data_IF_103267109129
#
_entry.id   IF_103267109129
#
_cell.length_a   1.000
_cell.length_b   1.000
_cell.length_c   1.000
_cell.angle_alpha   90.00
_cell.angle_beta   90.00
_cell.angle_gamma   90.00
#
_symmetry.space_group_name_H-M   'P 1'
#
loop_
_entity.id
_entity.type
_entity.pdbx_description
1 polymer ?
#
# COMPACT_ATOMS: atom_id res chain seq x y z
N UNK A 1 -13.46 -34.36 -46.60
CA UNK A 1 -14.85 -33.87 -45.65
C UNK A 1 -14.98 -34.77 -44.41
N UNK A 2 -14.37 -34.18 -43.40
CA UNK A 2 -14.20 -34.48 -42.09
C UNK A 2 -15.31 -34.25 -41.34
N UNK A 3 -15.89 -35.39 -41.21
CA UNK A 3 -17.38 -35.57 -40.67
C UNK A 3 -16.90 -34.91 -38.84
N UNK A 4 -17.31 -34.04 -38.67
CA UNK A 4 -17.38 -33.23 -37.09
C UNK A 4 -17.96 -34.82 -36.39
N UNK A 5 -17.34 -34.87 -35.03
CA UNK A 5 -18.16 -36.26 -34.30
C UNK A 5 -18.91 -35.43 -33.23
N UNK A 6 -20.11 -35.68 -33.29
CA UNK A 6 -21.35 -35.08 -32.44
C UNK A 6 -21.36 -35.55 -31.19
N UNK A 7 -20.47 -34.41 -30.23
CA UNK A 7 -20.35 -33.99 -29.02
C UNK A 7 -21.80 -33.84 -28.27
N UNK A 8 -22.66 -35.02 -27.65
CA UNK A 8 -23.92 -34.77 -27.24
C UNK A 8 -23.00 -34.38 -25.72
N UNK A 9 -23.69 -33.18 -24.82
CA UNK A 9 -23.21 -33.13 -23.88
C UNK A 9 -24.07 -33.71 -22.88
N UNK A 10 -23.61 -35.13 -22.28
CA UNK A 10 -24.16 -35.60 -21.85
C UNK A 10 -24.25 -34.76 -20.16
N UNK A 11 -25.67 -34.19 -19.81
CA UNK A 11 -25.81 -34.08 -18.22
C UNK A 11 -25.32 -34.92 -17.11
N UNK A 12 -24.70 -34.41 -16.16
CA UNK A 12 -25.02 -34.83 -14.97
C UNK A 12 -25.78 -35.53 -14.47
N UNK A 13 -25.86 -36.41 -13.44
CA UNK A 13 -27.06 -37.37 -13.13
C UNK A 13 -27.32 -36.20 -12.28
N UNK A 14 -26.83 -35.56 -11.25
CA UNK A 14 -27.62 -33.91 -10.90
C UNK A 14 -28.37 -32.68 -11.23
N UNK A 15 -27.45 -32.67 -12.79
CA UNK A 15 -28.72 -31.78 -13.68
C UNK A 15 -29.73 -32.69 -13.96
N UNK A 16 -29.90 -33.71 -14.17
CA UNK A 16 -31.03 -34.57 -14.70
C UNK A 16 -32.01 -34.40 -13.79
N UNK A 17 -31.68 -34.92 -12.38
CA UNK A 17 -32.47 -34.74 -11.48
C UNK A 17 -33.27 -33.05 -11.09
N UNK A 18 -32.23 -32.40 -10.84
CA UNK A 18 -32.62 -31.19 -10.78
C UNK A 18 -33.88 -30.28 -11.87
N UNK A 19 -33.72 -30.81 -13.06
CA UNK A 19 -34.55 -30.57 -14.19
C UNK A 19 -35.90 -30.94 -13.90
N UNK A 20 -35.65 -32.58 -13.81
CA UNK A 20 -37.31 -33.39 -13.08
C UNK A 20 -37.55 -33.06 -11.80
N UNK A 21 -37.14 -31.98 -11.06
CA UNK A 21 -37.27 -31.62 -9.64
C UNK A 21 -37.98 -30.64 -10.42
N UNK A 22 -37.64 -29.29 -10.70
CA UNK A 22 -38.27 -28.36 -11.41
C UNK A 22 -39.43 -28.43 -12.80
N UNK A 23 -39.84 -29.77 -13.29
CA UNK A 23 -40.53 -30.19 -13.79
C UNK A 23 -42.25 -30.38 -12.96
N UNK A 24 -41.61 -31.52 -12.05
CA UNK A 24 -42.47 -31.88 -10.91
C UNK A 24 -43.18 -30.64 -10.48
N UNK A 25 -42.15 -29.80 -9.54
CA UNK A 25 -42.88 -28.37 -9.07
C UNK A 25 -43.78 -28.00 -9.91
N UNK A 26 -43.44 -27.38 -11.61
CA UNK A 26 -44.43 -26.62 -12.18
C UNK A 26 -45.70 -27.93 -12.71
N UNK A 27 -45.52 -29.07 -12.61
CA UNK A 27 -46.44 -29.78 -12.54
C UNK A 27 -47.67 -29.88 -11.40
N UNK A 28 -47.24 -29.67 -9.95
CA UNK A 28 -47.92 -29.27 -9.33
C UNK A 28 -48.50 -28.06 -8.91
N UNK A 29 -48.42 -26.92 -9.79
CA UNK A 29 -48.93 -25.62 -9.89
C UNK A 29 -47.63 -25.00 -8.84
N UNK A 30 -46.70 -25.44 -8.52
CA UNK A 30 -45.93 -24.70 -7.22
C UNK A 30 -45.18 -23.68 -8.47
N UNK A 31 -45.47 -23.30 -8.63
CA UNK A 31 -44.90 -21.71 -9.68
C UNK A 31 -44.32 -20.37 -8.95
N UNK A 32 -45.33 -20.62 -7.89
CA UNK A 32 -44.53 -19.43 -6.95
C UNK A 32 -43.44 -19.77 -6.14
N UNK A 33 -43.25 -20.98 -5.77
CA UNK A 33 -41.73 -21.44 -5.06
C UNK A 33 -41.15 -21.09 -5.71
N UNK A 34 -40.73 -22.03 -7.25
CA UNK A 34 -40.09 -21.20 -8.21
C UNK A 34 -39.69 -19.93 -8.65
N UNK A 35 -40.60 -19.24 -8.60
CA UNK A 35 -40.52 -17.78 -8.53
C UNK A 35 -39.60 -17.27 -7.54
N UNK A 36 -39.65 -17.28 -6.63
CA UNK A 36 -39.27 -17.36 -5.40
C UNK A 36 -38.10 -17.89 -4.95
N UNK A 37 -37.52 -18.53 -5.68
CA UNK A 37 -36.12 -19.76 -5.66
C UNK A 37 -35.53 -18.60 -6.38
N UNK A 38 -35.94 -18.02 -7.57
CA UNK A 38 -35.60 -18.00 -8.95
C UNK A 38 -35.03 -18.96 -9.73
N UNK A 39 -36.03 -20.17 -9.81
CA UNK A 39 -35.31 -20.89 -10.55
C UNK A 39 -36.31 -20.96 -11.68
N UNK A 40 -37.11 -20.41 -11.64
CA UNK A 40 -38.09 -19.50 -12.88
C UNK A 40 -38.47 -17.98 -13.11
N UNK A 41 -37.41 -17.64 -13.13
CA UNK A 41 -37.37 -16.39 -13.37
C UNK A 41 -37.41 -15.38 -15.44
N UNK A 42 -38.62 -14.14 -14.96
CA UNK A 42 -38.29 -13.92 -16.39
C UNK A 42 -37.00 -14.03 -17.69
N UNK A 43 -37.43 -14.26 -18.59
CA UNK A 43 -36.16 -14.52 -19.62
C UNK A 43 -34.88 -13.89 -18.75
N UNK A 44 -33.31 -14.35 -18.52
CA UNK A 44 -32.01 -14.31 -18.51
C UNK A 44 -31.75 -12.58 -18.99
N UNK A 45 -31.86 -11.72 -18.02
CA UNK A 45 -31.21 -10.60 -17.93
C UNK A 45 -29.74 -11.06 -17.41
N UNK A 46 -28.81 -12.01 -18.62
CA UNK A 46 -27.56 -12.40 -18.63
C UNK A 46 -26.96 -11.12 -17.48
N UNK A 47 -26.48 -11.84 -16.36
CA UNK A 47 -25.79 -10.72 -15.16
C UNK A 47 -24.84 -10.65 -16.42
N UNK A 48 -24.78 -9.05 -16.63
CA UNK A 48 -24.23 -8.05 -17.66
C UNK A 48 -22.71 -7.95 -16.69
N UNK A 49 -22.88 -8.50 -15.76
CA UNK A 49 -21.40 -8.32 -14.45
C UNK A 49 -20.61 -9.48 -15.55
N UNK A 50 -20.06 -8.84 -16.56
CA UNK A 50 -19.20 -9.88 -16.69
C UNK A 50 -18.01 -9.97 -15.80
N UNK A 51 -17.84 -10.68 -15.10
CA UNK A 51 -17.18 -11.43 -14.65
C UNK A 51 -15.63 -11.48 -14.97
N UNK A 52 -15.05 -9.94 -14.99
CA UNK A 52 -13.34 -9.91 -15.50
C UNK A 52 -13.00 -11.33 -15.29
N UNK A 53 -12.28 -11.65 -16.18
CA UNK A 53 -11.49 -12.78 -15.71
C UNK A 53 -10.22 -12.43 -15.11
N UNK A 54 -10.00 -13.36 -14.22
CA UNK A 54 -8.83 -13.43 -13.11
C UNK A 54 -7.47 -12.46 -13.57
N UNK A 55 -7.23 -12.76 -14.75
CA UNK A 55 -6.24 -12.03 -15.31
C UNK A 55 -6.42 -10.77 -15.54
N UNK A 56 -7.72 -10.70 -16.12
CA UNK A 56 -8.50 -9.15 -16.69
C UNK A 56 -8.68 -8.21 -15.31
N UNK A 57 -8.99 -8.78 -14.07
CA UNK A 57 -8.96 -7.92 -12.79
C UNK A 57 -7.64 -7.79 -12.34
N UNK A 58 -6.73 -8.54 -12.61
CA UNK A 58 -5.33 -8.18 -11.83
C UNK A 58 -4.74 -6.86 -12.88
N UNK A 59 -4.84 -6.89 -14.14
CA UNK A 59 -4.88 -5.85 -15.19
C UNK A 59 -4.60 -4.47 -15.14
N UNK A 60 -6.44 -4.57 -14.24
CA UNK A 60 -7.34 -2.87 -14.35
C UNK A 60 -6.24 -2.95 -12.91
N UNK A 61 -6.43 -4.14 -12.01
CA UNK A 61 -5.63 -3.27 -10.67
C UNK A 61 -4.14 -3.17 -10.68
N UNK A 62 -3.73 -3.62 -11.58
CA UNK A 62 -1.93 -3.00 -11.93
C UNK A 62 -2.08 -1.73 -12.40
N UNK A 63 -3.24 -1.66 -13.20
CA UNK A 63 -3.18 0.24 -14.02
C UNK A 63 -3.42 0.83 -13.19
N UNK A 64 -4.55 0.84 -11.83
CA UNK A 64 -4.79 1.80 -10.73
C UNK A 64 -3.63 1.46 -9.73
N UNK A 65 -2.50 0.92 -9.57
CA UNK A 65 -1.61 0.92 -8.87
C UNK A 65 -0.57 1.42 -9.48
N UNK A 66 -0.22 1.42 -10.91
CA UNK A 66 0.90 2.47 -10.91
C UNK A 66 0.53 3.27 -12.47
N UNK A 67 -0.60 3.76 -12.04
CA UNK A 67 -1.34 5.33 -11.99
C UNK A 67 -0.45 6.12 -13.38
N UNK A 68 -0.16 6.69 -13.32
CA UNK A 68 0.87 7.85 -14.26
C UNK A 68 2.01 6.85 -14.36
N UNK A 69 2.63 6.22 -13.49
CA UNK A 69 4.11 5.88 -13.40
C UNK A 69 4.05 4.43 -14.07
N UNK A 70 3.39 4.53 -15.59
CA UNK A 70 3.62 3.31 -16.43
C UNK A 70 4.76 3.07 -17.09
N UNK A 71 4.95 2.09 -17.39
CA UNK A 71 5.46 1.14 -18.49
C UNK A 71 5.79 2.51 -19.40
N UNK A 72 6.64 2.77 -20.36
CA UNK A 72 6.70 2.92 -21.62
C UNK A 72 6.64 1.65 -22.33
N UNK A 73 5.83 1.55 -22.90
CA UNK A 73 5.55 0.75 -23.89
C UNK A 73 6.72 -0.08 -24.66
N UNK A 74 7.28 0.88 -25.07
CA UNK A 74 8.54 0.73 -25.93
C UNK A 74 9.57 0.46 -25.27
N UNK A 75 9.85 0.74 -23.97
CA UNK A 75 10.86 0.10 -22.78
C UNK A 75 10.57 -1.57 -22.33
N UNK A 76 11.70 -2.36 -23.08
CA UNK A 76 11.71 -3.39 -22.70
C UNK A 76 12.65 -3.86 -21.59
N UNK A 77 13.28 -2.87 -21.01
CA UNK A 77 14.11 -3.25 -19.87
C UNK A 77 14.34 -1.62 -18.79
N UNK A 78 14.45 -1.57 -18.01
CA UNK A 78 14.67 -0.37 -16.77
C UNK A 78 15.21 0.66 -17.04
N UNK A 79 16.59 -0.20 -18.10
CA UNK A 79 17.79 0.75 -18.62
C UNK A 79 17.19 1.75 -19.69
N UNK A 80 16.30 0.82 -20.55
CA UNK A 80 15.58 1.78 -21.66
C UNK A 80 15.23 2.82 -21.50
N UNK A 81 13.67 2.21 -20.10
CA UNK A 81 13.12 3.23 -19.52
C UNK A 81 13.76 4.82 -19.43
N UNK A 82 14.68 4.76 -18.53
CA UNK A 82 15.50 5.88 -17.86
C UNK A 82 16.02 6.37 -18.84
N UNK A 83 16.42 6.11 -19.88
CA UNK A 83 16.87 6.74 -21.51
C UNK A 83 15.78 7.26 -22.08
N UNK A 84 14.73 6.92 -22.03
CA UNK A 84 13.48 7.10 -22.95
C UNK A 84 13.04 8.23 -21.77
N UNK A 85 12.92 8.55 -20.44
CA UNK A 85 12.47 9.47 -19.86
C UNK A 85 13.53 10.40 -19.66
N UNK A 86 14.71 10.66 -20.04
CA UNK A 86 16.06 11.24 -20.12
C UNK A 86 15.57 11.96 -21.54
N UNK A 87 15.65 11.47 -22.90
CA UNK A 87 15.33 11.63 -24.15
C UNK A 87 13.59 12.77 -23.91
N UNK A 88 12.89 12.12 -23.18
CA UNK A 88 11.47 12.71 -22.83
C UNK A 88 11.60 13.88 -22.18
N UNK A 89 12.16 14.26 -21.02
CA UNK A 89 12.58 15.17 -19.92
C UNK A 89 13.27 16.11 -21.13
N UNK A 90 14.51 15.99 -22.11
CA UNK A 90 14.91 16.59 -23.19
C UNK A 90 14.43 17.52 -23.80
N UNK A 91 13.22 16.50 -24.56
CA UNK A 91 12.52 16.99 -25.91
C UNK A 91 11.38 17.81 -25.10
N UNK A 92 11.01 17.36 -24.00
CA UNK A 92 9.88 18.37 -23.38
C UNK A 92 10.46 19.50 -22.32
N UNK A 93 11.86 20.12 -23.32
CA UNK A 93 11.68 21.46 -23.26
C UNK A 93 10.91 22.34 -23.16
N UNK A 94 10.37 23.53 -22.35
CA UNK A 94 9.95 24.15 -22.33
C UNK A 94 9.26 24.72 -23.63
N UNK A 95 7.48 24.22 -24.01
CA UNK A 95 6.85 25.01 -25.45
C UNK A 95 7.49 26.05 -25.00
N UNK A 96 8.51 26.83 -25.81
CA UNK A 96 8.51 28.89 -25.83
C UNK A 96 6.98 28.91 -25.61
N UNK A 97 7.14 29.74 -24.80
CA UNK A 97 5.93 30.27 -23.95
C UNK A 97 5.49 30.91 -25.32
N UNK A 98 4.24 31.02 -25.99
CA UNK A 98 3.48 31.88 -26.70
C UNK A 98 3.10 33.10 -25.76
N UNK A 99 3.91 33.91 -26.57
CA UNK A 99 3.88 35.13 -25.66
C UNK A 99 2.47 35.80 -25.56
N UNK A 100 1.61 35.68 -24.19
CA UNK A 100 0.35 36.21 -24.07
C UNK A 100 0.77 37.74 -24.22
N UNK A 101 0.18 38.65 -24.50
CA UNK A 101 0.24 39.69 -25.40
C UNK A 101 0.19 40.98 -23.53
N UNK A 102 0.47 40.35 -22.57
CA UNK A 102 0.37 40.81 -20.76
C UNK A 102 0.87 40.46 -20.31
N UNK A 103 2.37 39.81 -20.43
CA UNK A 103 3.74 39.37 -19.54
C UNK A 103 4.86 40.44 -19.89
N UNK A 104 4.48 41.93 -20.27
CA UNK A 104 5.27 42.87 -20.34
C UNK A 104 5.21 44.21 -19.14
N UNK A 105 4.44 44.08 -18.29
CA UNK A 105 4.77 44.85 -17.66
C UNK A 105 5.01 43.75 -16.13
N UNK A 106 5.15 42.18 -15.91
CA UNK A 106 5.49 41.55 -14.86
C UNK A 106 7.25 41.15 -15.32
N UNK A 107 7.53 41.65 -16.54
CA UNK A 107 8.53 41.49 -17.21
C UNK A 107 9.44 42.55 -16.70
N UNK A 108 9.25 43.81 -16.86
CA UNK A 108 9.54 45.11 -16.92
C UNK A 108 9.41 45.15 -14.98
N UNK A 109 8.06 44.97 -14.54
CA UNK A 109 8.75 44.80 -12.50
C UNK A 109 9.94 44.59 -12.07
N UNK A 110 10.25 42.87 -12.31
CA UNK A 110 10.87 42.22 -12.38
C UNK A 110 12.61 42.72 -12.42
N UNK A 111 12.75 43.04 -14.15
CA UNK A 111 14.24 43.74 -14.43
C UNK A 111 14.59 44.62 -13.90
N UNK A 112 13.47 45.28 -13.05
CA UNK A 112 13.98 46.66 -12.52
C UNK A 112 13.92 46.30 -10.97
N UNK A 113 13.36 45.56 -10.18
CA UNK A 113 14.07 45.02 -9.43
C UNK A 113 15.14 44.37 -9.10
N UNK A 114 15.96 43.86 -10.57
CA UNK A 114 17.25 43.12 -10.34
C UNK A 114 18.12 45.18 -10.79
N UNK A 115 17.43 46.02 -11.18
CA UNK A 115 18.52 47.33 -11.61
C UNK A 115 18.89 47.87 -10.56
N UNK A 116 17.61 48.07 -9.67
CA UNK A 116 17.31 48.41 -8.36
C UNK A 116 18.65 47.74 -7.30
N UNK A 117 18.47 46.91 -7.00
CA UNK A 117 19.64 46.24 -6.19
C UNK A 117 18.92 46.16 -4.30
N UNK A 118 19.69 46.42 -3.89
CA UNK A 118 19.41 46.43 -2.63
C UNK A 118 19.13 48.18 -1.81
N UNK A 119 19.32 48.92 -3.43
CA UNK A 119 19.38 50.56 -2.75
C UNK A 119 17.30 50.74 -3.02
N UNK A 120 17.03 50.00 -2.45
CA UNK A 120 15.02 49.76 -2.88
C UNK A 120 15.02 51.17 -1.83
N UNK A 121 14.06 51.86 -2.64
CA UNK A 121 13.56 52.75 -1.16
C UNK A 121 12.46 52.19 -0.50
N UNK A 122 12.94 52.80 0.82
CA UNK A 122 11.59 51.95 1.89
C UNK A 122 10.68 51.58 1.25
N UNK A 123 9.80 51.22 1.40
CA UNK A 123 7.84 50.87 1.03
C UNK A 123 7.22 52.10 1.64
N UNK A 124 7.22 52.75 2.67
CA UNK A 124 7.06 53.42 3.79
C UNK A 124 7.57 55.13 3.50
N UNK A 125 8.33 54.94 2.58
CA UNK A 125 8.97 56.58 2.61
C UNK A 125 8.48 57.13 1.07
N UNK A 126 7.22 57.93 1.20
CA UNK A 126 6.39 58.48 0.62
C UNK A 126 7.35 59.36 -0.54
N UNK A 127 8.21 60.02 -0.09
CA UNK A 127 9.12 61.01 -0.59
C UNK A 127 10.77 60.58 -0.11
N UNK A 128 11.51 61.45 -0.84
CA UNK A 128 12.42 61.34 -1.57
C UNK A 128 13.52 62.09 0.10
N UNK A 129 12.89 63.26 0.61
CA UNK A 129 13.46 63.56 1.76
C UNK A 129 13.07 63.11 3.22
N UNK A 130 12.24 62.41 3.60
CA UNK A 130 11.67 61.11 4.32
C UNK A 130 13.02 60.35 4.25
N UNK A 131 13.71 59.88 3.37
CA UNK A 131 14.15 58.81 3.40
C UNK A 131 15.94 59.38 3.61
N UNK A 132 16.11 60.22 3.67
CA UNK A 132 17.15 60.60 4.19
C UNK A 132 17.07 61.01 5.92
N UNK A 133 15.91 61.38 6.69
CA UNK A 133 15.98 61.71 8.03
C UNK A 133 15.72 60.12 8.87
N UNK A 134 15.12 59.06 7.45
CA UNK A 134 15.25 57.59 8.14
C UNK A 134 16.59 57.22 7.87
N UNK A 135 17.57 57.35 6.93
CA UNK A 135 19.33 57.56 7.27
C UNK A 135 19.92 57.95 8.32
N UNK A 136 19.46 59.39 8.48
CA UNK A 136 19.81 59.71 9.59
C UNK A 136 19.56 59.37 10.73
N UNK A 137 18.81 58.63 11.16
CA UNK A 137 17.99 58.04 12.19
C UNK A 137 18.80 56.95 12.83
N UNK A 138 19.02 56.24 11.28
CA UNK A 138 19.49 54.62 11.40
C UNK A 138 21.58 55.11 11.30
N UNK A 139 21.97 55.96 11.39
CA UNK A 139 23.55 56.09 11.41
C UNK A 139 24.14 56.58 12.83
N UNK A 140 23.09 56.74 13.63
CA UNK A 140 23.21 57.37 14.81
C UNK A 140 23.11 56.23 15.64
N UNK A 141 24.39 55.78 16.69
CA UNK A 141 24.84 54.58 17.13
C UNK A 141 24.12 54.33 18.15
N UNK A 142 23.32 53.50 18.39
CA UNK A 142 22.33 52.92 19.53
C UNK A 142 23.22 53.07 20.65
N UNK A 143 23.05 54.07 22.16
CA UNK A 143 23.58 53.97 23.44
C UNK A 143 23.40 52.34 23.82
N UNK A 144 24.22 51.72 24.65
CA UNK A 144 24.59 50.59 24.72
C UNK A 144 23.59 49.59 25.89
N UNK A 145 23.61 48.58 25.11
CA UNK A 145 22.36 47.85 25.73
C UNK A 145 22.12 47.01 26.98
N UNK A 146 21.03 47.74 27.50
CA UNK A 146 21.11 47.30 28.79
C UNK A 146 20.09 45.72 28.38
N UNK A 147 20.62 44.74 29.12
CA UNK A 147 20.23 42.99 29.03
C UNK A 147 18.51 43.13 28.89
N UNK A 148 17.95 42.97 27.17
CA UNK A 148 16.33 42.48 27.45
C UNK A 148 16.37 41.11 27.47
N UNK A 149 15.65 40.92 28.30
CA UNK A 149 14.94 39.38 28.68
C UNK A 149 15.18 38.64 27.31
N UNK A 150 16.11 37.31 27.80
CA UNK A 150 16.25 36.25 26.52
C UNK A 150 14.55 35.14 26.13
N UNK A 151 13.70 36.15 25.51
CA UNK A 151 12.71 35.14 25.18
C UNK A 151 13.12 33.91 24.07
N UNK A 152 12.65 33.19 25.13
CA UNK A 152 12.93 31.77 24.43
C UNK A 152 12.15 31.62 23.37
N UNK A 153 12.70 31.37 22.08
CA UNK A 153 12.70 31.40 20.77
C UNK A 153 12.07 29.79 20.37
N UNK A 154 10.89 29.45 21.46
CA UNK A 154 10.37 28.22 20.96
C UNK A 154 10.08 28.35 19.38
N UNK A 155 11.07 27.73 18.95
CA UNK A 155 10.84 27.25 17.11
C UNK A 155 9.43 26.88 17.24
N UNK A 156 8.87 27.77 15.53
CA UNK A 156 7.23 27.18 15.49
C UNK A 156 6.83 26.38 15.57
N UNK A 157 7.66 25.39 14.86
CA UNK A 157 7.61 23.95 15.19
C UNK A 157 7.08 23.39 16.39
N UNK A 158 7.87 24.23 17.45
CA UNK A 158 7.57 22.98 19.17
C UNK A 158 6.38 23.73 19.58
N UNK A 159 6.09 24.88 19.39
CA UNK A 159 4.62 25.64 19.62
C UNK A 159 3.33 24.89 18.99
N UNK A 160 3.72 24.37 17.73
CA UNK A 160 2.45 23.16 16.74
C UNK A 160 2.99 21.81 17.59
N UNK A 161 3.51 21.40 17.55
CA UNK A 161 3.65 20.32 18.21
C UNK A 161 2.93 20.35 19.75
N UNK A 162 3.23 20.90 20.69
CA UNK A 162 2.06 21.08 21.86
C UNK A 162 0.96 21.51 21.31
N UNK A 163 0.41 22.15 20.59
CA UNK A 163 -0.82 22.42 20.29
C UNK A 163 -1.54 21.42 19.96
N UNK A 164 -0.58 20.70 18.69
CA UNK A 164 -1.21 19.08 18.20
C UNK A 164 -1.55 18.08 19.20
N UNK A 165 -0.56 18.34 20.35
CA UNK A 165 -0.31 17.08 21.30
C UNK A 165 -1.60 17.51 22.42
N UNK A 166 -1.92 18.91 22.46
CA UNK A 166 -2.93 19.21 23.39
C UNK A 166 -4.31 19.05 22.81
N UNK A 167 -5.00 19.57 21.50
CA UNK A 167 -5.75 20.04 20.65
C UNK A 167 -6.17 18.19 19.88
N UNK A 168 -5.52 17.84 19.58
CA UNK A 168 -5.53 16.47 18.56
C UNK A 168 -5.90 15.25 18.89
N UNK A 169 -4.64 15.25 20.16
CA UNK A 169 -4.45 14.20 20.98
C UNK A 169 -5.35 13.93 22.23
N UNK A 170 -6.29 14.61 22.52
CA UNK A 170 -6.98 14.98 23.30
C UNK A 170 -6.88 13.48 24.37
N UNK A 171 -6.65 13.28 25.56
CA UNK A 171 -6.71 11.85 26.85
C UNK A 171 -7.03 10.31 26.25
N UNK A 172 -7.63 10.24 24.51
CA UNK A 172 -7.58 9.36 23.86
C UNK A 172 -6.04 8.86 23.57
N UNK A 173 -5.35 7.77 23.89
CA UNK A 173 -4.13 7.03 23.13
C UNK A 173 -4.14 6.85 22.36
N UNK A 174 -3.48 7.53 21.46
CA UNK A 174 -2.91 7.14 20.21
C UNK A 174 -2.71 6.05 20.20
N UNK A 175 -3.01 4.80 19.52
CA UNK A 175 -3.07 3.37 19.14
C UNK A 175 -1.60 2.92 19.50
N UNK A 176 -1.00 2.28 20.10
CA UNK A 176 0.07 1.96 20.17
C UNK A 176 1.10 1.67 18.97
N UNK A 177 1.81 2.23 18.99
CA UNK A 177 2.24 2.30 17.55
C UNK A 177 2.98 0.73 17.23
N UNK A 178 2.74 0.69 15.88
CA UNK A 178 3.20 -0.57 15.49
C UNK A 178 4.86 -1.50 16.00
N UNK A 179 5.00 -0.52 16.51
CA UNK A 179 6.80 -1.28 17.63
C UNK A 179 6.40 -2.02 18.96
N UNK A 180 5.33 -1.30 19.21
CA UNK A 180 4.97 -1.86 20.85
C UNK A 180 3.74 -2.77 20.61
N UNK A 181 3.15 -3.08 19.68
CA UNK A 181 2.49 -4.19 19.14
C UNK A 181 3.30 -5.44 18.89
N UNK A 182 4.73 -5.39 18.68
CA UNK A 182 5.36 -6.67 18.65
C UNK A 182 5.66 -6.66 20.10
N UNK A 183 5.67 -5.87 20.93
CA UNK A 183 6.26 -6.19 22.35
C UNK A 183 5.10 -6.95 23.28
N UNK A 184 3.75 -6.42 22.96
CA UNK A 184 2.44 -7.10 23.47
C UNK A 184 1.90 -8.69 23.21
N UNK A 185 2.35 -8.87 21.32
CA UNK A 185 2.37 -10.09 20.64
C UNK A 185 3.55 -10.90 21.10
N UNK A 186 4.58 -10.97 21.77
CA UNK A 186 5.33 -12.22 22.37
C UNK A 186 4.98 -12.93 23.58
N UNK A 187 3.32 -12.63 24.18
CA UNK A 187 2.38 -13.71 25.25
C UNK A 187 1.74 -13.66 23.81
N UNK A 188 0.80 -15.10 23.95
CA UNK A 188 -0.04 -15.61 23.50
C UNK A 188 -1.26 -15.60 24.55
N UNK A 189 -1.83 -14.30 24.59
CA UNK A 189 -2.85 -14.39 25.10
C UNK A 189 -3.83 -14.90 24.15
N UNK A 190 -3.96 -16.34 24.91
CA UNK A 190 -5.49 -17.32 23.91
C UNK A 190 -6.41 -16.19 24.65
N UNK A 191 -7.17 -15.52 23.11
CA UNK A 191 -8.18 -15.49 23.27
C UNK A 191 -8.79 -16.67 23.33
N UNK A 192 -9.86 -16.32 24.75
CA UNK A 192 -10.46 -17.58 25.01
C UNK A 192 -11.37 -17.19 23.65
N UNK A 193 -11.76 -18.08 22.13
CA UNK A 193 -12.30 -18.15 21.68
C UNK A 193 -14.31 -18.82 22.32
N UNK A 194 -13.99 -19.23 23.00
CA UNK A 194 -15.22 -19.67 24.18
C UNK A 194 -16.22 -18.58 24.21
N UNK A 195 -15.65 -17.29 24.32
CA UNK A 195 -16.79 -16.09 24.31
C UNK A 195 -17.56 -16.06 23.83
N UNK A 196 -17.04 -15.74 22.42
CA UNK A 196 -17.83 -15.39 21.22
C UNK A 196 -19.04 -16.74 20.94
N UNK A 197 -18.04 -17.86 20.91
CA UNK A 197 -18.82 -19.06 20.54
C UNK A 197 -20.08 -19.74 21.81
N UNK A 198 -19.85 -19.19 22.94
CA UNK A 198 -20.56 -19.75 24.44
C UNK A 198 -21.76 -18.47 23.85
N UNK A 199 -21.74 -17.15 23.92
CA UNK A 199 -22.75 -16.59 23.32
C UNK A 199 -23.95 -16.78 22.01
N UNK A 200 -23.57 -17.52 21.06
CA UNK A 200 -24.10 -18.30 19.97
C UNK A 200 -24.88 -19.33 20.45
N UNK A 201 -24.35 -20.24 21.35
CA UNK A 201 -25.11 -20.95 21.95
C UNK A 201 -26.04 -20.77 22.92
N UNK A 202 -25.73 -19.41 23.43
CA UNK A 202 -27.04 -18.93 24.58
C UNK A 202 -28.18 -18.42 24.11
N UNK A 203 -28.04 -18.27 23.01
CA UNK A 203 -28.45 -17.49 21.73
C UNK A 203 -29.41 -18.61 20.66
N UNK A 204 -28.89 -19.40 20.48
CA UNK A 204 -29.43 -20.36 19.67
C UNK A 204 -30.32 -21.04 20.76
N UNK A 205 -29.93 -21.06 21.93
CA UNK A 205 -31.03 -22.23 22.93
C UNK A 205 -31.99 -21.60 23.06
N UNK A 206 -32.40 -20.18 22.83
CA UNK A 206 -33.57 -19.31 23.38
C UNK A 206 -34.38 -19.16 21.85
N UNK A 207 -33.55 -20.09 20.86
CA UNK A 207 -34.28 -19.24 19.53
C UNK A 207 -35.29 -20.75 19.02
N UNK A 208 -34.72 -22.16 19.31
CA UNK A 208 -34.81 -23.48 18.87
C UNK A 208 -34.29 -23.83 20.51
N UNK A 209 -35.39 -24.51 21.43
CA UNK A 209 -35.31 -25.02 22.70
C UNK A 209 -34.83 -26.22 22.32
N UNK A 210 -35.89 -27.12 21.79
CA UNK A 210 -35.72 -28.69 21.21
C UNK A 210 -34.57 -29.48 20.25
N UNK A 211 -33.31 -28.52 20.02
CA UNK A 211 -32.59 -29.05 19.30
C UNK A 211 -30.82 -29.20 19.98
N UNK A 212 -30.80 -30.45 20.16
CA UNK A 212 -29.35 -31.51 20.94
C UNK A 212 -28.79 -30.94 20.05
N UNK A 213 -27.98 -30.01 19.92
CA UNK A 213 -26.66 -29.60 19.43
C UNK A 213 -25.77 -30.51 19.58
N UNK A 214 -25.74 -31.36 20.24
CA UNK A 214 -24.36 -32.38 20.18
C UNK A 214 -24.61 -33.70 19.89
N UNK A 215 -26.10 -33.68 19.26
CA UNK A 215 -26.59 -35.76 19.02
C UNK A 215 -25.82 -35.86 17.21
N UNK A 216 -25.73 -34.52 16.56
CA UNK A 216 -25.65 -34.17 15.51
C UNK A 216 -23.83 -33.95 14.86
N UNK A 217 -23.11 -33.65 15.83
CA UNK A 217 -21.69 -33.71 15.98
C UNK A 217 -20.99 -35.01 16.01
N UNK A 218 -21.68 -36.15 16.13
CA UNK A 218 -20.87 -37.69 15.75
C UNK A 218 -20.74 -37.75 13.63
N UNK A 219 -20.41 -36.99 13.56
CA UNK A 219 -19.55 -37.17 12.02
C UNK A 219 -18.17 -37.37 12.14
N UNK A 220 -18.49 -39.28 12.11
CA UNK A 220 -17.51 -39.72 11.05
C UNK A 220 -15.82 -39.32 11.03
N UNK A 221 -15.34 -39.17 12.19
CA UNK A 221 -13.88 -38.68 12.16
C UNK A 221 -13.40 -39.49 13.07
N UNK A 222 -13.79 -40.47 13.66
CA UNK A 222 -13.36 -41.42 14.73
C UNK A 222 -13.07 -42.71 14.36
N UNK A 223 -13.66 -43.52 12.85
CA UNK A 223 -12.94 -44.43 12.55
C UNK A 223 -11.77 -44.63 11.07
N UNK A 224 -11.41 -43.85 11.47
CA UNK A 224 -9.58 -43.49 10.44
C UNK A 224 -8.63 -42.45 11.12
N UNK A 225 -7.50 -42.90 11.80
CA UNK A 225 -6.43 -42.55 12.18
C UNK A 225 -5.67 -41.83 10.85
N UNK A 226 -6.16 -40.67 10.53
CA UNK A 226 -4.93 -39.70 9.27
C UNK A 226 -3.92 -40.36 9.95
N UNK A 227 -2.68 -41.08 8.78
CA UNK A 227 -1.30 -40.90 8.79
C UNK A 227 -0.77 -39.67 8.99
N UNK A 228 -0.22 -39.49 10.09
CA UNK A 228 0.95 -38.02 10.62
C UNK A 228 1.47 -37.76 9.52
N UNK A 229 1.58 -36.96 8.40
CA UNK A 229 2.31 -36.38 7.52
C UNK A 229 3.63 -35.74 8.15
N UNK A 230 4.00 -35.81 8.69
CA UNK A 230 4.86 -35.25 9.26
C UNK A 230 5.89 -34.09 7.76
N UNK A 231 5.31 -32.90 8.18
CA UNK A 231 4.92 -32.04 7.21
C UNK A 231 6.12 -31.25 7.77
N UNK A 232 7.76 -31.76 7.83
CA UNK A 232 8.65 -30.72 8.17
C UNK A 232 8.52 -29.31 7.23
N UNK A 233 7.85 -28.19 7.84
CA UNK A 233 7.85 -27.13 7.40
C UNK A 233 8.51 -26.66 5.96
N UNK A 234 8.25 -26.56 4.92
CA UNK A 234 9.50 -25.95 4.05
C UNK A 234 10.15 -24.59 4.21
N UNK A 235 10.03 -23.87 5.84
CA UNK A 235 10.04 -23.07 6.13
C UNK A 235 11.50 -23.25 7.06
N UNK A 236 11.25 -24.92 7.43
CA UNK A 236 12.53 -25.37 8.23
C UNK A 236 13.84 -25.99 7.40
N UNK A 237 13.50 -26.55 5.90
CA UNK A 237 14.40 -26.51 4.99
C UNK A 237 14.82 -25.36 4.90
N UNK A 238 14.06 -24.21 3.88
CA UNK A 238 14.63 -22.71 3.96
C UNK A 238 15.44 -22.36 4.79
N UNK A 239 15.40 -22.12 6.36
CA UNK A 239 16.15 -21.87 7.06
C UNK A 239 17.47 -22.86 7.17
N UNK A 240 17.45 -23.86 7.75
CA UNK A 240 18.69 -25.06 7.12
C UNK A 240 19.10 -24.94 6.06
N UNK A 241 19.14 -24.35 4.87
CA UNK A 241 19.57 -24.40 3.78
C UNK A 241 20.11 -22.68 3.49
N UNK A 242 19.71 -21.57 4.41
CA UNK A 242 20.41 -20.52 4.54
C UNK A 242 21.58 -20.39 5.93
N UNK A 243 21.00 -21.38 6.61
CA UNK A 243 22.29 -21.39 7.59
C UNK A 243 23.93 -22.08 7.31
N UNK A 244 23.73 -23.10 6.51
CA UNK A 244 24.26 -23.55 5.83
C UNK A 244 25.11 -22.82 4.82
N UNK A 245 24.65 -22.00 3.67
CA UNK A 245 24.82 -21.11 2.95
C UNK A 245 25.92 -20.06 3.82
N UNK A 246 25.41 -19.54 4.93
CA UNK A 246 25.95 -19.06 5.90
C UNK A 246 27.53 -19.65 6.65
N UNK A 247 27.20 -20.81 6.48
CA UNK A 247 28.65 -21.27 6.88
C UNK A 247 29.79 -21.54 5.87
N UNK A 248 29.17 -21.76 4.66
CA UNK A 248 29.99 -22.19 3.58
C UNK A 248 30.57 -20.51 2.99
N UNK A 249 29.71 -19.11 3.13
CA UNK A 249 30.48 -18.02 3.15
C UNK A 249 31.26 -17.47 3.83
N UNK A 250 30.89 -17.53 5.29
CA UNK A 250 32.40 -17.38 6.38
C UNK A 250 33.77 -18.19 6.27
N UNK A 251 33.23 -19.90 5.62
CA UNK A 251 34.93 -20.50 5.21
C UNK A 251 35.82 -19.75 4.21
N UNK A 252 35.11 -19.67 3.49
CA UNK A 252 35.55 -19.32 2.12
C UNK A 252 36.34 -17.69 2.09
N UNK A 253 35.98 -16.92 3.01
CA UNK A 253 36.32 -15.25 3.38
C UNK A 253 37.62 -16.01 3.97
N UNK A 254 37.75 -16.54 4.88
CA UNK A 254 39.08 -16.66 5.78
C UNK A 254 40.28 -17.58 5.23
N UNK A 255 39.78 -18.01 3.77
CA UNK A 255 41.07 -19.24 3.09
C UNK A 255 41.75 -17.90 1.79
N UNK A 256 40.99 -16.93 1.22
CA UNK A 256 41.83 -16.26 0.93
C UNK A 256 43.16 -15.08 0.80
N UNK A 257 42.66 -15.10 2.25
CA UNK A 257 43.66 -13.69 3.39
C UNK A 257 44.78 -14.68 3.69
N UNK A 258 45.15 -16.02 3.48
CA UNK A 258 46.41 -16.78 3.68
C UNK A 258 46.75 -16.94 2.82
N UNK A 259 46.34 -17.18 1.95
CA UNK A 259 47.27 -17.25 0.28
C UNK A 259 48.31 -16.02 -0.62
N UNK A 260 47.44 -15.02 -0.03
CA UNK A 260 48.19 -14.05 -0.86
C UNK A 260 49.34 -13.28 0.33
N UNK A 261 50.25 -13.87 1.37
CA UNK A 261 51.12 -13.46 1.98
C UNK A 261 51.98 -15.08 1.64
N UNK A 262 51.82 -16.38 1.28
CA UNK A 262 52.60 -17.19 0.90
C UNK A 262 53.24 -17.10 -0.56
N UNK A 263 52.34 -16.19 -1.50
CA UNK A 263 53.33 -15.74 -2.94
C UNK A 263 54.26 -14.62 -2.77
N UNK A 264 54.27 -13.88 -1.82
CA UNK A 264 55.36 -12.65 -2.10
C UNK A 264 56.92 -13.68 -1.18
N UNK A 265 57.12 -14.66 -0.74
CA UNK A 265 58.42 -15.09 -0.39
C UNK A 265 59.04 -15.93 -1.40
N UNK A 266 58.73 -16.15 -2.26
CA UNK A 266 59.76 -17.14 -2.93
C UNK A 266 60.20 -16.52 -4.48
N UNK A 267 59.68 -15.02 -4.68
CA UNK A 267 60.39 -14.21 -5.89
C UNK A 267 61.48 -13.56 -5.22
N UNK A 268 62.38 -13.38 -4.01
CA UNK A 268 63.43 -12.88 -3.68
C UNK A 268 64.51 -13.36 -3.70
N UNK A 269 64.60 -14.92 -3.56
CA UNK A 269 66.33 -15.86 -4.30
C UNK A 269 66.35 -16.19 -5.13
N UNK A 270 66.20 -15.63 -6.08
CA UNK A 270 66.83 -15.92 -7.86
C UNK A 270 68.15 -14.91 -8.24
#
# INVERSE_FOLDING_TARGET
>A
MASAKPSMPRDGTMQVTAKEGVQYLESEGKTKLLEMQGLKGPEKDEPTLKRDSTMAATAKEADVLLGDDKPDEDAKTRGQQAKIEEVKAETASPKKPKMAKGVTMVGTAKEADRILGDDKPDVDAMTRGQQKKIEEISKQPPASPAKKPRIQKDGTMAATAKEAKAHILGKEKLGDTRQQTKATTGKPSTMKKTSSISKAIEEAKWVVPDINVNEGRRTRSQSNPKPGMKRAGTMQETAKAGRDFLKRSKKGKKSKEIVEEEEEEEDEEA
#
